data_IF_242058598732
#
_entry.id   IF_242058598732
#
_cell.length_a   1.000
_cell.length_b   1.000
_cell.length_c   1.000
_cell.angle_alpha   90.00
_cell.angle_beta   90.00
_cell.angle_gamma   90.00
#
_symmetry.space_group_name_H-M   'P 1'
#
loop_
_entity.id
_entity.type
_entity.pdbx_description
1 polymer ?
#
# COMPACT_ATOMS: atom_id res chain seq x y z
N UNK A 1 -28.21 20.98 -47.17
CA UNK A 1 -26.29 21.40 -46.70
C UNK A 1 -27.03 22.46 -45.77
N UNK A 2 -27.39 22.04 -44.72
CA UNK A 2 -27.63 22.96 -43.55
C UNK A 2 -26.05 23.21 -42.31
N UNK A 3 -25.58 24.45 -42.66
CA UNK A 3 -24.49 24.83 -42.32
C UNK A 3 -24.79 25.23 -41.04
N UNK A 4 -24.07 24.33 -39.37
CA UNK A 4 -24.05 24.38 -38.21
C UNK A 4 -23.14 25.62 -37.85
N UNK A 5 -23.34 26.57 -37.54
CA UNK A 5 -22.55 27.62 -36.89
C UNK A 5 -22.53 27.43 -34.92
N UNK A 6 -21.23 26.95 -34.65
CA UNK A 6 -21.13 26.79 -33.32
C UNK A 6 -20.17 27.92 -32.50
N UNK A 7 -20.78 28.40 -31.44
CA UNK A 7 -20.18 29.47 -30.83
C UNK A 7 -19.03 29.04 -30.05
N UNK A 8 -17.92 29.84 -30.01
CA UNK A 8 -16.68 29.86 -29.33
C UNK A 8 -16.85 30.08 -28.09
N UNK A 9 -16.42 29.44 -26.57
CA UNK A 9 -16.90 29.87 -25.60
C UNK A 9 -15.19 29.93 -25.12
N UNK A 10 -14.57 31.20 -24.11
CA UNK A 10 -13.11 31.70 -23.79
C UNK A 10 -12.90 30.48 -22.65
N UNK A 11 -11.55 30.40 -22.73
CA UNK A 11 -10.83 30.09 -21.53
C UNK A 11 -10.90 30.51 -20.39
N UNK A 12 -11.22 29.97 -19.28
CA UNK A 12 -10.66 30.78 -17.76
C UNK A 12 -9.67 30.07 -17.34
N UNK A 13 -8.77 30.99 -17.55
CA UNK A 13 -7.23 30.85 -16.30
C UNK A 13 -7.50 30.67 -15.17
N UNK A 14 -6.83 29.72 -13.73
CA UNK A 14 -7.30 29.24 -12.80
C UNK A 14 -5.62 29.50 -12.40
N UNK A 15 -5.06 30.51 -12.37
CA UNK A 15 -4.02 30.81 -11.64
C UNK A 15 -4.78 32.03 -10.20
N UNK A 16 -4.08 31.83 -9.29
CA UNK A 16 -4.17 32.20 -7.82
C UNK A 16 -5.56 32.55 -7.08
N UNK A 17 -6.21 31.29 -6.34
CA UNK A 17 -5.97 31.62 -4.49
C UNK A 17 -4.96 31.11 -3.81
N UNK A 18 -4.41 32.31 -3.02
CA UNK A 18 -3.17 32.39 -2.04
C UNK A 18 -3.81 31.81 -0.89
N UNK A 19 -2.79 30.97 -0.15
CA UNK A 19 -2.03 31.69 1.12
C UNK A 19 -3.56 31.04 2.38
N UNK A 20 -3.51 30.16 3.08
CA UNK A 20 -3.38 29.94 4.10
C UNK A 20 -2.26 29.64 4.95
N UNK A 21 -1.68 30.35 5.78
CA UNK A 21 -0.44 30.12 6.47
C UNK A 21 -0.91 29.17 8.00
N UNK A 22 -0.18 28.55 8.11
CA UNK A 22 -0.56 28.19 10.06
C UNK A 22 1.08 28.12 10.15
N UNK A 23 1.28 28.70 11.27
CA UNK A 23 2.61 28.85 12.28
C UNK A 23 3.23 27.86 13.06
N UNK A 24 3.92 26.93 12.81
CA UNK A 24 4.62 25.69 13.47
C UNK A 24 5.88 26.66 14.30
N UNK A 25 5.52 26.73 15.13
CA UNK A 25 7.04 27.31 16.34
C UNK A 25 7.78 25.96 16.41
N UNK A 26 8.72 26.23 16.07
CA UNK A 26 9.94 25.09 16.64
C UNK A 26 10.06 25.20 17.56
N UNK A 27 9.76 24.67 18.74
CA UNK A 27 10.91 24.58 20.07
C UNK A 27 12.14 23.52 20.07
N UNK A 28 13.45 24.03 19.69
CA UNK A 28 14.91 23.33 20.11
C UNK A 28 14.52 22.35 21.86
N UNK A 29 14.98 21.66 21.43
CA UNK A 29 15.48 20.95 22.80
C UNK A 29 16.53 20.32 22.61
N UNK A 30 17.92 20.41 23.15
CA UNK A 30 19.15 19.61 23.03
C UNK A 30 19.03 18.79 24.23
N UNK A 31 19.70 17.41 24.00
CA UNK A 31 20.85 16.52 24.64
C UNK A 31 20.32 15.71 25.77
N UNK A 32 20.80 14.20 25.20
CA UNK A 32 20.51 13.42 26.29
C UNK A 32 20.98 12.85 27.88
N UNK A 33 20.89 11.90 28.91
CA UNK A 33 20.66 10.11 28.40
C UNK A 33 19.40 9.88 29.38
N UNK A 34 19.87 8.62 28.65
CA UNK A 34 19.31 7.37 29.42
C UNK A 34 17.95 7.42 30.00
N UNK A 35 16.95 6.13 29.94
CA UNK A 35 16.29 5.36 30.45
C UNK A 35 14.69 5.46 30.52
N UNK A 36 14.02 4.65 30.47
CA UNK A 36 12.55 4.48 30.38
C UNK A 36 12.44 4.35 28.74
N UNK A 37 11.94 3.14 28.11
CA UNK A 37 11.41 3.07 26.77
C UNK A 37 10.41 1.63 27.28
N UNK A 38 9.01 2.13 27.65
CA UNK A 38 7.94 1.33 26.84
C UNK A 38 6.58 2.47 26.81
N UNK A 39 6.45 3.32 28.07
CA UNK A 39 5.33 4.37 27.78
C UNK A 39 4.76 5.32 26.84
N UNK A 40 5.73 5.51 26.03
CA UNK A 40 5.37 6.64 24.74
C UNK A 40 4.65 6.19 23.63
N UNK A 41 4.29 4.97 23.45
CA UNK A 41 3.14 4.31 22.05
C UNK A 41 2.01 4.69 22.57
N UNK A 42 1.30 4.62 24.00
CA UNK A 42 0.29 5.11 24.59
C UNK A 42 -0.74 6.15 24.70
N UNK A 43 0.14 7.27 24.80
CA UNK A 43 -0.34 8.61 24.69
C UNK A 43 -0.70 9.72 23.66
N UNK A 44 -0.30 9.45 22.29
CA UNK A 44 -0.39 9.64 20.78
C UNK A 44 -1.81 9.48 20.30
N UNK A 45 -2.09 8.09 20.44
CA UNK A 45 -3.44 7.78 20.12
C UNK A 45 -4.68 8.45 20.48
N UNK A 46 -4.99 9.11 21.76
CA UNK A 46 -6.17 9.66 22.03
C UNK A 46 -6.60 11.20 21.38
N UNK A 47 -5.89 11.90 21.36
CA UNK A 47 -6.51 13.13 20.21
C UNK A 47 -6.92 13.19 18.78
N UNK A 48 -6.75 12.01 18.64
CA UNK A 48 -7.18 11.94 17.00
C UNK A 48 -8.42 11.01 17.07
N UNK A 49 -9.01 10.59 18.09
CA UNK A 49 -10.21 9.72 17.84
C UNK A 49 -11.35 11.28 17.91
N UNK A 50 -11.09 12.57 18.29
CA UNK A 50 -12.34 13.45 18.39
C UNK A 50 -12.67 14.32 17.18
N UNK A 51 -12.17 13.84 15.93
CA UNK A 51 -12.26 14.80 14.97
C UNK A 51 -12.32 13.98 14.02
N UNK A 52 -13.80 13.18 13.78
CA UNK A 52 -14.59 12.83 12.33
C UNK A 52 -15.78 12.20 13.08
N UNK A 53 -16.87 13.30 13.16
CA UNK A 53 -18.20 12.39 13.58
C UNK A 53 -18.82 12.61 11.85
N UNK A 54 -18.68 11.13 11.29
CA UNK A 54 -19.10 10.93 9.94
C UNK A 54 -20.29 10.24 10.52
N UNK A 55 -21.53 10.27 10.21
CA UNK A 55 -22.81 9.08 10.00
C UNK A 55 -22.97 8.77 8.94
N UNK A 56 -22.81 7.75 8.47
CA UNK A 56 -23.31 7.22 7.31
C UNK A 56 -25.21 7.03 7.22
N UNK A 57 -25.54 7.45 5.60
CA UNK A 57 -27.24 7.81 5.89
C UNK A 57 -27.59 5.96 6.00
N UNK A 58 -28.69 6.68 6.52
CA UNK A 58 -29.54 5.02 7.15
C UNK A 58 -30.46 4.84 5.60
N UNK A 59 -29.97 3.71 5.03
CA UNK A 59 -30.88 3.41 4.08
C UNK A 59 -32.42 2.68 4.86
N UNK A 60 -33.10 3.29 4.52
CA UNK A 60 -34.47 2.77 4.70
C UNK A 60 -35.39 1.50 3.77
N UNK A 61 -35.27 0.23 4.24
CA UNK A 61 -36.26 -0.93 3.18
C UNK A 61 -37.42 -0.05 2.81
N UNK A 62 -37.32 -0.12 1.61
CA UNK A 62 -38.50 0.00 0.85
C UNK A 62 -39.57 -0.78 1.05
N UNK A 63 -41.08 -0.48 1.00
CA UNK A 63 -41.94 -1.74 1.17
C UNK A 63 -42.60 -1.73 -0.54
N UNK A 64 -41.99 -2.68 -0.47
CA UNK A 64 -43.13 -3.26 -1.68
C UNK A 64 -43.61 -5.35 -1.39
N UNK A 65 -44.92 -5.14 -0.74
CA UNK A 65 -45.07 -6.89 -0.46
C UNK A 65 -45.38 -7.34 -1.57
N UNK A 66 -44.49 -8.56 -1.95
CA UNK A 66 -45.11 -9.92 -2.63
C UNK A 66 -44.79 -10.67 -1.93
N UNK A 67 -45.39 -11.93 -2.09
CA UNK A 67 -45.50 -13.13 -1.38
C UNK A 67 -44.81 -14.21 -2.78
N UNK A 68 -43.78 -14.88 -1.36
CA UNK A 68 -43.76 -16.55 -1.43
C UNK A 68 -43.21 -17.18 -2.69
N UNK A 69 -42.38 -17.53 -2.45
CA UNK A 69 -41.42 -19.57 -2.38
C UNK A 69 -39.89 -19.36 -2.18
N UNK A 70 -39.50 -20.33 -1.42
CA UNK A 70 -38.76 -20.36 -0.35
C UNK A 70 -37.36 -20.55 -1.44
N UNK A 71 -36.22 -20.77 -0.40
CA UNK A 71 -34.73 -21.22 -0.59
C UNK A 71 -34.44 -22.31 0.23
N UNK A 72 -33.79 -23.08 -0.11
CA UNK A 72 -33.05 -24.46 1.01
C UNK A 72 -32.07 -23.41 1.78
N UNK A 73 -32.03 -24.18 3.39
CA UNK A 73 -31.05 -23.59 3.94
C UNK A 73 -29.12 -23.65 3.66
N UNK A 74 -28.87 -22.58 3.43
CA UNK A 74 -27.33 -22.44 3.46
C UNK A 74 -27.12 -22.69 4.66
N UNK A 75 -25.97 -23.09 5.06
CA UNK A 75 -25.86 -23.76 6.74
C UNK A 75 -25.47 -22.62 7.20
N UNK A 76 -26.04 -22.56 8.53
CA UNK A 76 -25.41 -21.50 9.52
C UNK A 76 -24.37 -21.31 10.19
N UNK A 77 -23.29 -22.05 9.80
CA UNK A 77 -21.88 -21.99 9.84
C UNK A 77 -21.37 -21.31 9.52
N UNK A 78 -21.29 -20.70 8.44
CA UNK A 78 -20.72 -19.32 7.21
C UNK A 78 -21.31 -17.79 8.24
N UNK A 79 -22.07 -17.56 8.98
CA UNK A 79 -23.16 -16.57 9.31
C UNK A 79 -22.16 -16.16 10.74
N UNK A 80 -22.07 -17.25 11.52
CA UNK A 80 -21.51 -16.87 12.79
C UNK A 80 -19.76 -16.30 12.44
N UNK A 81 -19.24 -16.80 11.37
CA UNK A 81 -17.81 -16.94 11.21
C UNK A 81 -17.76 -15.45 10.75
N UNK A 82 -18.80 -14.57 10.72
CA UNK A 82 -18.66 -13.39 9.77
C UNK A 82 -19.03 -12.33 11.22
N UNK A 83 -19.91 -12.84 12.45
CA UNK A 83 -20.27 -11.96 13.26
C UNK A 83 -19.27 -11.92 14.06
N UNK A 84 -18.43 -13.21 14.08
CA UNK A 84 -17.25 -13.01 15.14
C UNK A 84 -15.97 -12.52 14.89
N UNK A 85 -15.61 -12.23 13.56
CA UNK A 85 -15.02 -11.65 13.20
C UNK A 85 -14.93 -9.81 12.98
N UNK A 86 -16.59 -9.26 13.26
CA UNK A 86 -16.35 -7.94 13.64
C UNK A 86 -16.73 -7.86 15.06
N UNK A 87 -16.76 -8.63 15.85
CA UNK A 87 -16.46 -8.25 17.30
C UNK A 87 -15.01 -8.64 17.65
N UNK A 88 -13.99 -9.35 17.01
CA UNK A 88 -12.65 -8.72 17.33
C UNK A 88 -11.90 -7.42 16.56
N UNK A 89 -12.74 -6.89 16.16
CA UNK A 89 -12.56 -5.52 15.15
C UNK A 89 -12.59 -4.42 16.54
N UNK A 90 -13.57 -4.64 17.52
CA UNK A 90 -13.30 -3.96 18.85
C UNK A 90 -12.05 -3.95 19.64
N UNK A 91 -11.12 -5.20 19.62
CA UNK A 91 -10.11 -5.27 20.32
C UNK A 91 -8.80 -5.15 19.82
N UNK A 92 -8.83 -4.76 18.61
CA UNK A 92 -7.60 -4.32 18.06
C UNK A 92 -7.46 -2.95 17.83
N UNK A 93 -6.33 -2.28 17.97
CA UNK A 93 -5.86 -0.97 17.81
C UNK A 93 -6.35 -0.40 16.68
N UNK A 94 -6.30 -1.06 15.26
CA UNK A 94 -7.29 -0.34 13.53
C UNK A 94 -8.84 -0.86 13.71
N UNK A 95 -9.58 0.20 13.71
CA UNK A 95 -11.39 -0.30 13.51
C UNK A 95 -11.47 -0.38 12.15
N UNK A 96 -10.26 -0.52 11.37
CA UNK A 96 -10.66 -0.92 9.70
C UNK A 96 -9.47 -2.38 9.09
N UNK A 97 -10.26 -2.56 8.51
CA UNK A 97 -9.31 -3.39 7.75
C UNK A 97 -8.36 -2.44 6.53
N UNK A 98 -6.66 -2.96 6.32
CA UNK A 98 -5.69 -1.93 5.75
C UNK A 98 -5.13 -2.53 4.83
N UNK A 99 -4.97 -1.47 4.15
CA UNK A 99 -3.57 -1.68 2.90
C UNK A 99 -2.71 -1.93 3.26
N UNK A 100 -1.87 -3.29 3.82
CA UNK A 100 -0.38 -3.37 4.41
C UNK A 100 0.92 -2.86 3.06
N UNK A 101 1.62 -1.98 3.12
CA UNK A 101 2.72 -1.54 2.54
C UNK A 101 3.74 -2.13 3.05
N UNK A 102 4.37 -2.95 2.29
CA UNK A 102 5.51 -3.98 2.59
C UNK A 102 6.59 -3.12 1.73
N UNK A 103 7.56 -2.40 2.64
CA UNK A 103 9.03 -1.62 2.17
C UNK A 103 9.98 -2.74 2.21
N UNK A 104 10.09 -3.15 0.97
CA UNK A 104 11.60 -4.02 0.54
C UNK A 104 12.68 -3.73 1.11
N UNK A 105 13.49 -4.77 1.88
CA UNK A 105 14.80 -4.26 2.45
C UNK A 105 14.85 -3.25 3.23
N UNK A 106 15.98 -2.84 4.04
CA UNK A 106 15.95 -1.89 4.36
C UNK A 106 17.35 -2.21 5.99
N UNK A 107 17.59 -1.16 6.40
CA UNK A 107 19.22 -0.99 7.82
C UNK A 107 19.82 -1.78 6.45
N UNK A 108 20.73 -2.74 7.02
CA UNK A 108 21.64 -3.80 6.55
C UNK A 108 21.22 -4.28 5.44
N UNK A 109 19.94 -4.69 4.90
CA UNK A 109 20.21 -5.17 3.67
C UNK A 109 19.72 -3.63 2.64
N UNK A 110 20.82 -3.95 1.85
CA UNK A 110 20.46 -2.98 0.90
C UNK A 110 19.53 -3.00 -0.48
N UNK A 111 19.37 -4.24 -0.61
CA UNK A 111 18.63 -4.54 -2.01
C UNK A 111 19.65 -4.62 -3.11
N UNK A 112 19.28 -4.80 -4.35
CA UNK A 112 19.83 -4.32 -5.68
C UNK A 112 20.66 -3.02 -5.36
N UNK A 113 21.93 -2.64 -6.20
CA UNK A 113 22.50 -1.35 -6.18
C UNK A 113 23.11 -0.90 -7.44
N UNK A 114 23.48 -0.21 -7.73
CA UNK A 114 24.27 0.97 -8.98
C UNK A 114 24.79 2.11 -8.55
N UNK A 115 26.39 1.91 -8.10
CA UNK A 115 27.08 2.81 -7.22
C UNK A 115 26.46 2.99 -6.08
N UNK A 116 26.24 3.69 -5.76
CA UNK A 116 25.71 4.83 -4.30
C UNK A 116 24.30 4.60 -4.31
N UNK A 117 23.41 3.90 -5.50
CA UNK A 117 22.25 3.44 -5.60
C UNK A 117 21.44 2.58 -4.79
N UNK A 118 21.42 2.23 -3.52
CA UNK A 118 20.33 1.23 -3.17
C UNK A 118 18.82 1.18 -3.07
N UNK A 119 18.37 0.04 -3.41
CA UNK A 119 17.03 -0.66 -3.75
C UNK A 119 16.10 -0.33 -2.33
N UNK A 120 16.95 0.13 -1.05
CA UNK A 120 16.14 -0.30 0.11
C UNK A 120 15.71 1.33 0.48
N UNK A 121 16.32 2.45 -0.39
CA UNK A 121 16.01 3.42 -0.17
C UNK A 121 15.28 3.78 -1.03
N UNK A 122 15.13 4.48 -2.21
CA UNK A 122 13.94 3.93 -3.56
C UNK A 122 12.96 3.27 -2.90
N UNK A 123 12.83 2.12 -2.48
CA UNK A 123 11.24 1.34 -1.95
C UNK A 123 10.93 2.24 -0.89
N UNK A 124 11.75 2.96 0.31
CA UNK A 124 10.85 3.43 1.09
C UNK A 124 10.55 4.79 0.44
N UNK A 125 11.22 5.51 -0.28
CA UNK A 125 10.69 7.25 -0.71
C UNK A 125 9.26 7.03 -1.94
N UNK A 126 9.09 5.46 -2.16
CA UNK A 126 8.17 5.54 -3.11
C UNK A 126 6.96 5.14 -2.11
N UNK A 127 6.98 4.16 -1.04
CA UNK A 127 6.03 3.36 -0.15
C UNK A 127 5.55 4.37 0.39
N UNK A 128 6.37 5.26 0.97
CA UNK A 128 5.69 7.09 1.69
C UNK A 128 5.08 7.67 1.07
N UNK A 129 5.31 7.87 -0.70
CA UNK A 129 4.50 8.39 -1.53
C UNK A 129 3.03 7.73 -1.51
N UNK A 130 3.30 6.13 -1.89
CA UNK A 130 2.21 5.44 -1.81
C UNK A 130 0.88 5.37 -0.69
N UNK A 131 1.24 5.53 0.55
CA UNK A 131 1.25 5.66 1.84
C UNK A 131 0.35 7.02 1.43
N UNK A 132 0.88 8.30 1.25
CA UNK A 132 -0.10 9.32 1.38
C UNK A 132 -1.42 9.55 0.61
N UNK A 133 -0.80 8.63 -0.71
CA UNK A 133 -1.89 9.02 -1.84
C UNK A 133 -3.39 8.28 -1.25
N UNK A 134 -2.52 6.68 -0.55
CA UNK A 134 -3.75 6.00 -0.29
C UNK A 134 -4.75 6.30 0.86
N UNK A 135 -3.88 7.38 1.63
CA UNK A 135 -4.70 7.83 2.88
C UNK A 135 -5.77 9.09 2.00
N UNK A 136 -5.22 9.65 1.38
CA UNK A 136 -5.75 11.17 0.81
C UNK A 136 -7.12 10.27 0.11
N UNK A 137 -7.07 8.94 -0.84
CA UNK A 137 -8.22 8.38 -1.26
C UNK A 137 -9.43 7.71 0.08
N UNK A 138 -9.16 7.87 1.16
CA UNK A 138 -10.13 7.22 2.00
C UNK A 138 -9.24 6.58 2.49
N UNK A 139 -8.86 5.42 2.17
CA UNK A 139 -8.07 4.52 2.41
C UNK A 139 -7.17 4.11 3.52
N UNK A 140 -7.49 3.17 4.48
CA UNK A 140 -6.12 2.70 5.74
C UNK A 140 -5.09 2.11 5.20
N UNK A 141 -4.25 2.70 5.84
CA UNK A 141 -3.01 2.18 5.09
C UNK A 141 -1.62 2.13 6.30
N UNK A 142 -0.75 1.10 5.94
CA UNK A 142 0.21 0.88 6.93
C UNK A 142 1.34 0.59 6.30
N UNK A 143 2.65 1.23 6.82
CA UNK A 143 4.16 0.83 6.40
C UNK A 143 5.13 -0.15 7.08
N UNK A 144 5.31 -1.40 6.98
CA UNK A 144 6.12 -2.49 7.83
C UNK A 144 7.07 -1.33 7.97
N UNK A 145 7.87 -0.52 7.98
CA UNK A 145 8.89 0.51 8.06
C UNK A 145 8.51 1.48 7.26
N UNK A 146 8.96 3.01 8.00
CA UNK A 146 9.02 4.71 8.05
C UNK A 146 10.20 5.02 7.86
N UNK A 147 11.86 4.78 8.02
CA UNK A 147 12.58 4.52 7.86
C UNK A 147 13.85 3.40 7.73
N UNK A 148 14.62 3.67 7.37
CA UNK A 148 16.48 2.88 6.97
C UNK A 148 16.59 2.34 8.17
N UNK A 149 15.68 0.85 9.11
CA UNK A 149 16.05 -0.06 9.65
C UNK A 149 16.09 -1.47 9.31
N UNK A 150 16.36 -2.26 9.49
CA UNK A 150 16.06 -3.62 8.60
C UNK A 150 14.57 -4.18 10.28
N UNK A 151 13.63 -4.53 9.47
CA UNK A 151 12.89 -5.57 10.58
C UNK A 151 13.33 -6.60 11.27
N UNK A 152 14.37 -6.87 11.15
CA UNK A 152 14.93 -8.22 11.66
C UNK A 152 15.42 -7.36 13.00
N UNK A 153 15.78 -6.52 13.66
CA UNK A 153 15.86 -5.56 14.64
C UNK A 153 15.35 -5.62 15.42
N UNK A 154 13.97 -5.78 15.10
CA UNK A 154 12.97 -5.53 15.79
C UNK A 154 12.39 -6.83 16.31
N UNK A 155 12.45 -8.20 15.56
CA UNK A 155 12.20 -9.28 15.65
C UNK A 155 12.99 -10.13 16.89
N UNK A 156 13.02 -9.71 18.12
CA UNK A 156 13.45 -10.66 19.35
C UNK A 156 12.90 -11.58 19.21
N UNK A 157 12.40 -12.25 19.33
CA UNK A 157 11.10 -13.33 19.72
C UNK A 157 11.30 -14.81 18.79
N UNK A 158 12.41 -14.60 17.37
CA UNK A 158 12.56 -15.71 16.53
C UNK A 158 14.07 -15.96 16.78
N UNK A 159 13.91 -17.41 17.02
CA UNK A 159 15.17 -18.19 17.21
C UNK A 159 16.11 -18.28 16.58
N UNK A 160 16.12 -17.87 15.31
CA UNK A 160 17.25 -18.02 14.23
C UNK A 160 18.19 -16.99 14.51
N UNK A 161 19.27 -17.30 14.35
CA UNK A 161 20.62 -16.27 14.25
C UNK A 161 20.28 -15.52 12.80
N UNK A 162 19.44 -16.23 12.04
CA UNK A 162 19.84 -15.65 10.05
C UNK A 162 19.05 -13.98 10.32
N UNK A 163 19.73 -13.08 9.67
CA UNK A 163 18.82 -11.75 9.91
C UNK A 163 17.76 -11.97 9.26
N UNK A 164 17.72 -12.49 8.06
CA UNK A 164 17.20 -12.69 7.14
C UNK A 164 15.50 -13.41 6.91
N UNK A 165 16.04 -14.37 7.73
CA UNK A 165 14.79 -15.61 8.03
C UNK A 165 14.38 -14.84 9.49
N UNK A 166 14.79 -13.81 9.97
CA UNK A 166 13.90 -12.72 10.79
C UNK A 166 13.54 -11.61 10.56
N UNK A 167 13.71 -11.23 9.34
CA UNK A 167 13.14 -10.02 8.75
C UNK A 167 12.05 -10.81 7.72
N UNK A 168 11.91 -11.63 7.36
CA UNK A 168 10.52 -12.35 6.95
C UNK A 168 9.78 -12.95 7.63
N UNK A 169 10.46 -13.36 8.76
CA UNK A 169 9.08 -13.72 10.02
C UNK A 169 8.47 -12.96 10.40
N UNK A 170 9.22 -11.32 10.20
CA UNK A 170 8.44 -10.17 11.34
C UNK A 170 7.49 -9.77 10.11
N UNK A 171 7.74 -9.76 8.67
CA UNK A 171 6.81 -8.96 7.33
C UNK A 171 5.68 -9.89 7.84
N UNK A 172 5.71 -11.63 7.69
CA UNK A 172 4.67 -12.20 8.23
C UNK A 172 3.86 -12.54 9.63
N UNK A 173 4.72 -11.98 10.50
CA UNK A 173 4.03 -11.88 11.73
C UNK A 173 2.91 -10.51 11.73
N UNK A 174 3.76 -8.96 11.23
CA UNK A 174 2.67 -8.25 10.85
C UNK A 174 1.18 -8.25 9.99
N UNK A 175 1.02 -9.33 9.01
CA UNK A 175 -0.15 -9.29 8.18
C UNK A 175 -0.61 -9.61 9.45
N UNK A 176 -0.35 -10.75 10.22
CA UNK A 176 -1.68 -11.49 10.55
C UNK A 176 -1.99 -11.20 12.23
N UNK A 177 -1.00 -9.75 12.68
CA UNK A 177 -1.23 -8.92 13.72
C UNK A 177 -2.48 -8.25 13.62
N UNK A 178 -1.94 -7.47 12.08
CA UNK A 178 -2.53 -6.15 11.60
C UNK A 178 -3.80 -6.70 10.63
N UNK A 179 -5.29 -6.07 10.73
CA UNK A 179 -6.22 -6.52 9.95
C UNK A 179 -5.82 -5.80 8.74
N UNK A 180 -5.84 -6.86 7.88
CA UNK A 180 -4.87 -6.80 7.21
C UNK A 180 -6.14 -7.13 4.87
N UNK A 181 -6.37 -6.50 4.42
CA UNK A 181 -7.07 -6.46 3.17
C UNK A 181 -6.54 -6.77 2.29
N UNK A 182 -5.20 -6.45 2.25
CA UNK A 182 -4.19 -6.82 1.05
C UNK A 182 -2.75 -6.29 1.10
N UNK A 183 -2.09 -6.74 0.94
CA UNK A 183 -0.30 -6.74 0.83
C UNK A 183 0.29 -6.45 -0.53
N UNK A 184 0.92 -5.16 -0.65
CA UNK A 184 1.76 -4.37 -1.65
C UNK A 184 3.21 -4.28 -1.47
N UNK A 185 3.99 -5.06 -1.73
CA UNK A 185 5.60 -5.14 -1.23
C UNK A 185 6.20 -4.61 -2.56
N UNK A 186 7.06 -3.35 -2.06
CA UNK A 186 7.48 -2.54 -2.96
C UNK A 186 8.87 -2.85 -3.45
N UNK A 187 9.77 -3.14 -4.27
CA UNK A 187 11.22 -3.80 -4.87
C UNK A 187 11.68 -3.04 -6.17
N UNK A 188 12.46 -3.23 -5.76
CA UNK A 188 13.19 -2.41 -7.59
C UNK A 188 14.15 -3.86 -8.07
N UNK A 189 13.83 -4.32 -9.45
CA UNK A 189 14.39 -5.18 -9.97
C UNK A 189 15.67 -4.86 -10.52
N UNK A 190 16.78 -6.48 -11.07
CA UNK A 190 17.23 -6.28 -11.44
C UNK A 190 17.92 -7.09 -12.40
N UNK A 191 18.39 -7.08 -13.53
CA UNK A 191 18.53 -7.97 -14.56
C UNK A 191 20.12 -8.16 -14.98
N UNK A 192 20.85 -8.90 -15.50
CA UNK A 192 21.73 -9.06 -16.65
C UNK A 192 21.68 -8.44 -17.93
N UNK A 193 20.15 -8.22 -18.15
CA UNK A 193 20.22 -7.20 -19.51
C UNK A 193 19.85 -6.42 -19.31
N UNK A 194 20.61 -5.49 -19.63
CA UNK A 194 20.50 -3.50 -18.99
C UNK A 194 18.95 -3.21 -19.94
N UNK A 195 18.36 -3.96 -21.27
CA UNK A 195 17.50 -3.51 -22.05
C UNK A 195 16.13 -4.03 -21.05
N UNK A 196 16.20 -4.99 -20.28
CA UNK A 196 14.80 -5.47 -19.42
C UNK A 196 14.67 -3.88 -18.70
N UNK A 197 13.27 -3.60 -18.74
CA UNK A 197 12.73 -2.33 -18.03
C UNK A 197 11.24 -2.42 -18.05
N UNK A 198 10.82 -1.66 -17.74
CA UNK A 198 9.28 -1.22 -16.90
C UNK A 198 8.59 -2.22 -15.50
N UNK A 199 7.91 -1.48 -15.02
CA UNK A 199 7.79 -2.32 -13.54
C UNK A 199 6.99 -3.85 -14.38
N UNK A 200 6.95 -4.57 -13.32
CA UNK A 200 6.46 -6.10 -13.17
C UNK A 200 5.92 -6.25 -11.81
N UNK A 201 4.75 -6.90 -12.02
CA UNK A 201 4.09 -7.46 -10.83
C UNK A 201 4.20 -9.13 -10.53
N UNK A 202 4.24 -9.32 -9.33
CA UNK A 202 4.21 -10.87 -8.90
C UNK A 202 3.27 -10.70 -8.25
N UNK A 203 2.80 -12.25 -8.10
CA UNK A 203 1.18 -12.69 -7.41
C UNK A 203 1.40 -13.63 -7.05
N UNK A 204 0.81 -13.93 -5.58
CA UNK A 204 0.36 -15.12 -5.20
C UNK A 204 -0.71 -16.03 -6.04
N UNK A 205 -0.30 -17.50 -5.86
CA UNK A 205 -0.95 -18.46 -6.99
C UNK A 205 -2.55 -18.54 -6.21
N UNK A 206 -3.21 -17.40 -6.41
CA UNK A 206 -4.61 -17.35 -6.47
C UNK A 206 -5.46 -16.01 -6.96
N UNK A 207 -6.75 -16.17 -7.48
CA UNK A 207 -7.34 -15.27 -8.10
C UNK A 207 -7.68 -14.12 -7.43
N UNK A 208 -7.45 -14.20 -6.03
CA UNK A 208 -7.39 -12.04 -5.79
C UNK A 208 -5.96 -11.62 -6.12
N UNK A 209 -4.70 -12.16 -5.56
CA UNK A 209 -4.12 -12.07 -5.91
C UNK A 209 -3.89 -11.20 -7.32
N UNK A 210 -3.98 -12.48 -8.36
CA UNK A 210 -3.88 -11.88 -9.87
C UNK A 210 -4.64 -10.93 -10.34
N UNK A 211 -5.78 -11.08 -9.81
CA UNK A 211 -6.62 -9.51 -10.33
C UNK A 211 -6.20 -8.41 -9.53
N UNK A 212 -5.73 -8.31 -8.26
CA UNK A 212 -4.56 -7.22 -7.77
C UNK A 212 -3.27 -6.83 -8.79
N UNK A 213 -2.39 -7.77 -8.67
CA UNK A 213 -1.34 -7.59 -9.68
C UNK A 213 -1.85 -7.05 -11.16
N UNK A 214 -2.79 -7.61 -12.11
CA UNK A 214 -3.20 -6.98 -13.36
C UNK A 214 -3.60 -5.59 -13.35
N UNK A 215 -4.39 -5.20 -12.23
CA UNK A 215 -4.58 -3.55 -11.98
C UNK A 215 -3.27 -2.77 -11.82
N UNK A 216 -2.52 -3.28 -11.11
CA UNK A 216 -1.43 -2.65 -11.27
C UNK A 216 -0.78 -2.24 -12.24
N UNK A 217 -0.36 -3.67 -12.46
CA UNK A 217 0.20 -4.08 -14.35
C UNK A 217 -0.12 -2.85 -15.29
N UNK A 218 -1.40 -2.79 -15.47
CA UNK A 218 -1.95 -2.08 -16.30
C UNK A 218 -1.16 -0.42 -16.09
N UNK A 219 -1.50 -0.08 -15.17
CA UNK A 219 -1.36 1.22 -15.07
C UNK A 219 0.34 1.51 -14.92
N UNK A 220 1.38 0.46 -14.51
CA UNK A 220 2.93 0.44 -14.86
C UNK A 220 2.73 0.40 -16.24
N UNK A 221 2.09 -0.46 -16.88
CA UNK A 221 2.56 -0.52 -18.38
C UNK A 221 1.90 0.90 -18.99
N UNK A 222 1.33 1.34 -18.63
CA UNK A 222 1.03 3.12 -19.20
C UNK A 222 1.81 3.70 -19.16
N UNK A 223 2.31 3.77 -17.90
CA UNK A 223 3.46 4.56 -17.14
C UNK A 223 4.94 4.67 -18.20
N UNK A 224 5.30 2.93 -18.09
CA UNK A 224 6.12 2.94 -18.70
C UNK A 224 6.67 2.84 -20.48
N UNK A 225 4.94 2.57 -20.97
CA UNK A 225 4.71 2.09 -22.19
C UNK A 225 5.41 1.18 -23.00
N UNK A 226 5.06 0.20 -21.77
CA UNK A 226 5.16 -1.29 -22.14
C UNK A 226 4.20 -2.65 -21.74
N UNK A 227 3.95 -3.61 -22.24
CA UNK A 227 3.35 -4.49 -22.33
C UNK A 227 3.42 -5.64 -21.32
N UNK A 228 4.26 -5.60 -20.22
CA UNK A 228 4.73 -6.23 -19.76
C UNK A 228 3.51 -7.58 -18.55
N UNK A 229 3.67 -8.78 -18.61
CA UNK A 229 2.58 -9.56 -18.13
C UNK A 229 3.38 -10.14 -16.20
N UNK A 230 2.05 -10.32 -15.57
CA UNK A 230 2.25 -10.57 -14.16
C UNK A 230 2.58 -11.77 -14.04
N UNK A 231 3.40 -12.09 -13.14
CA UNK A 231 3.85 -13.46 -12.81
C UNK A 231 3.58 -14.11 -11.76
N UNK A 232 3.62 -15.30 -11.45
CA UNK A 232 3.14 -15.88 -10.06
C UNK A 232 4.51 -15.73 -9.33
N UNK A 233 4.47 -15.14 -8.37
CA UNK A 233 5.94 -15.55 -7.89
C UNK A 233 6.54 -16.75 -6.85
N UNK A 234 6.79 -17.58 -7.15
CA UNK A 234 6.83 -19.17 -6.52
C UNK A 234 7.90 -18.65 -5.72
N UNK A 235 9.14 -18.44 -5.26
CA UNK A 235 9.88 -18.73 -4.42
C UNK A 235 10.13 -17.33 -3.41
N UNK A 236 8.82 -16.37 -3.70
CA UNK A 236 9.10 -15.17 -2.43
C UNK A 236 8.70 -15.86 -1.10
N UNK A 237 8.97 -15.36 0.16
CA UNK A 237 8.13 -15.68 1.45
C UNK A 237 7.31 -15.14 1.62
N UNK A 238 6.77 -13.82 1.43
CA UNK A 238 5.83 -13.48 1.54
C UNK A 238 4.83 -13.41 1.21
N UNK A 239 4.90 -13.69 -0.50
CA UNK A 239 3.38 -14.56 -1.22
C UNK A 239 2.98 -15.46 -1.01
N UNK A 240 3.84 -16.89 -0.44
CA UNK A 240 3.72 -18.32 -0.10
C UNK A 240 3.08 -18.11 1.36
N UNK A 241 2.87 -17.55 2.54
CA UNK A 241 3.17 -17.36 3.90
C UNK A 241 1.74 -17.05 4.40
N UNK A 242 1.20 -15.84 3.59
CA UNK A 242 0.11 -14.81 3.93
C UNK A 242 -1.37 -15.14 3.38
N UNK A 243 -2.63 -15.26 4.16
CA UNK A 243 -3.63 -15.56 3.41
C UNK A 243 -4.57 -15.05 2.80
N UNK A 244 -4.39 -13.45 3.05
CA UNK A 244 -4.58 -12.11 2.22
C UNK A 244 -3.97 -11.95 1.32
N UNK A 245 -4.74 -11.71 0.12
CA UNK A 245 -4.15 -10.96 -1.38
C UNK A 245 -2.76 -10.52 -1.05
N UNK A 246 -1.97 -10.89 -1.74
CA UNK A 246 -0.26 -10.37 -1.65
C UNK A 246 -0.29 -10.36 -3.56
N UNK A 247 0.95 -9.12 -3.30
CA UNK A 247 1.80 -8.66 -4.78
C UNK A 247 3.03 -7.93 -3.87
N UNK A 248 4.10 -8.53 -4.70
CA UNK A 248 5.21 -7.57 -4.80
C UNK A 248 5.12 -6.95 -6.23
N UNK A 249 5.28 -5.43 -6.28
CA UNK A 249 5.74 -4.61 -7.35
C UNK A 249 6.91 -4.32 -7.15
N UNK A 250 7.33 -4.94 -8.15
CA UNK A 250 8.94 -4.55 -8.96
C UNK A 250 8.70 -3.58 -9.64
N UNK A 251 9.07 -2.38 -9.28
CA UNK A 251 8.82 -1.01 -9.82
C UNK A 251 9.48 -0.34 -11.19
N UNK A 252 10.55 -1.30 -11.10
CA UNK A 252 12.21 -0.89 -12.54
C UNK A 252 12.66 -1.65 -12.57
N UNK A 253 13.55 -1.63 -13.27
CA UNK A 253 14.96 -2.20 -13.05
C UNK A 253 16.20 -1.32 -12.79
N UNK A 254 16.71 -1.67 -11.56
CA UNK A 254 17.92 -1.05 -11.41
C UNK A 254 18.91 -1.18 -12.19
N UNK A 255 19.25 -1.97 -13.43
CA UNK A 255 19.84 -2.36 -14.58
C UNK A 255 19.44 -1.90 -15.70
N UNK A 256 18.52 -1.21 -15.98
CA UNK A 256 18.44 -0.43 -16.82
C UNK A 256 18.47 1.65 -16.76
N UNK A 257 18.85 2.13 -17.56
CA UNK A 257 18.97 3.32 -17.22
C UNK A 257 18.14 4.84 -17.50
N UNK A 258 17.15 4.03 -18.10
CA UNK A 258 15.80 4.68 -18.27
C UNK A 258 15.23 4.99 -16.81
N UNK A 259 14.37 3.58 -16.66
CA UNK A 259 13.81 2.79 -15.06
C UNK A 259 14.85 3.91 -14.03
N UNK A 260 16.27 3.83 -14.02
CA UNK A 260 16.77 4.14 -12.69
C UNK A 260 16.69 5.78 -12.76
N UNK A 261 16.43 6.42 -14.01
CA UNK A 261 15.94 7.71 -14.10
C UNK A 261 14.34 8.39 -13.30
N UNK A 262 13.78 7.22 -13.84
CA UNK A 262 12.18 7.35 -12.80
C UNK A 262 12.61 6.55 -11.93
N UNK A 263 13.31 5.79 -10.90
CA UNK A 263 13.55 5.41 -10.20
C UNK A 263 14.46 5.75 -8.66
N UNK A 264 15.29 6.72 -9.45
CA UNK A 264 16.19 7.83 -8.74
C UNK A 264 15.54 9.28 -8.32
N UNK A 265 14.59 10.00 -9.18
CA UNK A 265 13.90 11.05 -9.68
C UNK A 265 13.13 11.22 -8.61
N UNK A 266 12.40 12.55 -8.08
CA UNK A 266 11.24 12.87 -6.98
C UNK A 266 9.85 12.48 -7.87
N UNK A 267 10.06 13.02 -9.07
CA UNK A 267 9.01 13.05 -10.10
C UNK A 267 8.70 11.65 -10.60
N UNK A 268 10.19 10.99 -11.06
CA UNK A 268 9.76 9.45 -11.22
C UNK A 268 8.85 8.35 -10.60
N UNK A 269 9.39 9.05 -9.29
CA UNK A 269 8.69 8.10 -8.10
C UNK A 269 7.50 8.53 -7.37
N UNK A 270 7.45 10.02 -7.81
CA UNK A 270 5.65 9.85 -7.54
C UNK A 270 4.59 9.47 -8.36
N UNK A 271 5.79 9.25 -10.25
CA UNK A 271 4.49 8.71 -11.30
C UNK A 271 4.19 7.10 -11.01
N UNK A 272 5.14 6.66 -10.32
CA UNK A 272 5.60 4.89 -9.94
C UNK A 272 4.26 4.91 -8.29
N UNK A 273 4.26 5.50 -7.39
CA UNK A 273 3.63 5.73 -6.60
C UNK A 273 1.97 5.86 -7.15
N UNK A 274 2.23 6.71 -7.90
CA UNK A 274 0.68 7.11 -8.39
C UNK A 274 -0.10 6.16 -9.03
N UNK A 275 0.65 5.60 -10.01
CA UNK A 275 0.07 4.68 -10.93
C UNK A 275 -0.02 3.33 -9.92
N UNK A 276 0.70 2.59 -8.71
CA UNK A 276 0.85 1.40 -8.29
C UNK A 276 -0.37 2.25 -7.08
N UNK A 277 -1.15 3.60 -6.71
CA UNK A 277 -2.24 3.70 -6.01
C UNK A 277 -3.37 3.71 -6.63
N UNK A 278 -3.45 4.21 -8.45
CA UNK A 278 -4.30 3.75 -9.32
C UNK A 278 -5.19 2.68 -9.62
N UNK A 279 -3.68 1.75 -9.55
CA UNK A 279 -4.36 0.08 -9.94
C UNK A 279 -4.52 -0.35 -8.54
N UNK A 280 -4.28 0.09 -7.44
CA UNK A 280 -4.89 -0.94 -6.12
C UNK A 280 -5.99 -0.25 -5.74
N UNK A 281 -6.70 0.93 -6.29
CA UNK A 281 -8.03 1.70 -5.92
C UNK A 281 -8.69 1.20 -7.31
N UNK A 282 -8.23 0.58 -8.85
CA UNK A 282 -9.00 0.29 -9.79
C UNK A 282 -9.52 -1.60 -9.17
N UNK A 283 -8.42 -2.14 -8.21
CA UNK A 283 -9.40 -2.97 -7.83
C UNK A 283 -10.27 -3.21 -7.01
N UNK A 284 -10.13 -2.05 -5.96
CA UNK A 284 -11.21 -2.12 -4.91
C UNK A 284 -12.37 -2.03 -5.70
N UNK A 285 -12.03 -0.80 -6.72
CA UNK A 285 -13.47 -0.33 -7.27
C UNK A 285 -14.12 -1.40 -8.18
N UNK A 286 -13.61 -2.20 -8.17
CA UNK A 286 -14.20 -3.52 -9.30
C UNK A 286 -14.44 -4.59 -8.17
N UNK A 287 -14.36 -4.58 -7.05
CA UNK A 287 -15.20 -5.58 -6.06
C UNK A 287 -16.38 -5.35 -5.62
#
# INVERSE_FOLDING_TARGET
MLACTIAAVPLLDIASVATQQFPLTIHQISDRPSGLKSAHLKLRLAEISRSSAYTPPRIQPGTSKDTVSSPHPASASEANKREDAYSLHGLHPFPYDVILIDVGHGGIDGGTSHGDILEKDINLEISRRLFMLLRKEGFHAVLNRDGDYALSDDNRWHRSRSRHQRDLAQRKQLSKEIPTEVIVSIHVNWSKNTRSRGGIVLHQAEGRSSLLAESIQRELNQLYSRTNRVTVGKPFYLLNTTDVPAVIVETGFMSNPEDRLMLTTRKGQAAIAEAVANGIISYFAAL
#
